data_IF_307346723920
#
_entry.id   IF_307346723920
#
_cell.length_a   1.000
_cell.length_b   1.000
_cell.length_c   1.000
_cell.angle_alpha   90.00
_cell.angle_beta   90.00
_cell.angle_gamma   90.00
#
_symmetry.space_group_name_H-M   'P 1'
#
loop_
_entity.id
_entity.type
_entity.pdbx_description
1 polymer ?
#
# COMPACT_ATOMS: atom_id res chain seq x y z
N UNK A 1 -8.28 4.07 -11.77
CA UNK A 1 -8.56 5.20 -12.65
C UNK A 1 -9.30 6.64 -11.33
N UNK A 2 -10.51 5.88 -10.99
CA UNK A 2 -11.41 7.11 -10.73
C UNK A 2 -10.65 6.78 -8.81
N UNK A 3 -10.32 6.20 -8.30
CA UNK A 3 -9.61 6.11 -6.83
C UNK A 3 -8.42 6.79 -6.97
N UNK A 4 -7.18 6.80 -7.99
CA UNK A 4 -6.38 7.56 -8.39
C UNK A 4 -6.40 8.61 -8.65
N UNK A 5 -7.65 9.28 -9.02
CA UNK A 5 -7.77 10.66 -9.03
C UNK A 5 -8.33 11.85 -8.03
N UNK A 6 -8.89 10.88 -7.38
CA UNK A 6 -9.52 11.55 -5.88
C UNK A 6 -8.29 11.34 -4.61
N UNK A 7 -7.76 10.39 -4.41
CA UNK A 7 -6.76 10.41 -3.54
C UNK A 7 -5.44 11.23 -4.02
N UNK A 8 -5.16 11.45 -5.66
CA UNK A 8 -4.69 12.22 -6.49
C UNK A 8 -5.17 13.89 -5.54
N UNK A 9 -5.86 13.94 -5.83
CA UNK A 9 -6.46 15.80 -5.49
C UNK A 9 -5.79 16.11 -4.13
N UNK A 10 -6.55 15.11 -2.84
CA UNK A 10 -5.69 14.86 -1.28
C UNK A 10 -4.12 15.30 -1.60
N UNK A 11 -3.98 14.27 -1.78
CA UNK A 11 -2.25 14.54 -2.13
C UNK A 11 -1.65 15.65 -2.66
N UNK A 12 -2.15 16.33 -3.93
CA UNK A 12 -2.01 17.64 -3.96
C UNK A 12 -2.55 18.62 -3.02
N UNK A 13 -3.42 18.82 -2.46
CA UNK A 13 -3.95 19.77 -1.80
C UNK A 13 -2.91 19.79 -0.10
N UNK A 14 -2.40 18.46 0.25
CA UNK A 14 -1.71 18.07 0.97
C UNK A 14 -0.02 18.74 0.45
N UNK A 15 0.14 18.48 -0.59
CA UNK A 15 1.15 19.15 -1.19
C UNK A 15 1.39 20.78 -0.59
N UNK A 16 0.17 21.14 -1.96
CA UNK A 16 0.44 22.93 -1.47
C UNK A 16 0.17 23.80 -0.55
N UNK A 17 -0.94 22.94 0.63
CA UNK A 17 -1.14 23.57 1.91
C UNK A 17 -0.20 22.90 2.88
N UNK A 18 0.64 22.19 2.46
CA UNK A 18 1.82 21.47 3.27
C UNK A 18 2.02 21.73 4.62
N UNK A 19 2.43 23.52 4.78
CA UNK A 19 2.60 24.18 6.13
C UNK A 19 1.15 23.76 6.94
N UNK A 20 0.28 24.13 6.35
CA UNK A 20 -0.80 24.10 7.14
C UNK A 20 -1.56 22.50 7.18
N UNK A 21 -1.55 21.49 6.22
CA UNK A 21 -1.89 20.18 6.66
C UNK A 21 -1.29 19.33 7.04
N UNK A 22 0.07 19.01 6.79
CA UNK A 22 1.63 18.37 7.59
C UNK A 22 1.52 18.82 8.85
N UNK A 23 1.16 19.74 9.31
CA UNK A 23 1.91 20.71 10.35
C UNK A 23 1.74 19.68 11.91
N UNK A 24 2.89 19.64 12.39
CA UNK A 24 2.38 19.17 13.84
C UNK A 24 0.57 18.97 14.66
N UNK A 25 0.46 20.34 14.41
CA UNK A 25 -1.18 20.56 15.07
C UNK A 25 -1.89 19.47 14.65
N UNK A 26 -1.86 19.31 13.30
CA UNK A 26 -2.76 18.81 12.86
C UNK A 26 -2.81 16.96 12.49
N UNK A 27 -2.43 16.21 13.42
CA UNK A 27 -2.17 14.96 13.09
C UNK A 27 -3.03 14.16 12.58
N UNK A 28 -4.17 14.04 12.64
CA UNK A 28 -5.01 13.34 11.81
C UNK A 28 -4.88 13.72 10.24
N UNK A 29 -5.12 15.28 10.14
CA UNK A 29 -4.48 15.67 8.69
C UNK A 29 -3.21 14.74 8.12
N UNK A 30 -2.19 14.43 9.07
CA UNK A 30 -1.28 14.18 8.27
C UNK A 30 -1.46 12.12 8.12
N UNK A 31 -2.23 12.18 9.13
CA UNK A 31 -2.62 9.91 8.28
C UNK A 31 -3.26 10.35 7.10
N UNK A 32 -4.01 11.31 7.45
CA UNK A 32 -4.68 10.79 6.11
C UNK A 32 -5.04 11.24 5.01
N UNK A 33 -3.52 12.07 4.97
CA UNK A 33 -2.81 12.09 3.61
C UNK A 33 -1.58 10.89 3.38
N UNK A 34 -1.01 10.32 4.35
CA UNK A 34 -0.38 9.08 4.14
C UNK A 34 -1.29 7.65 3.88
N UNK A 35 -2.35 7.93 3.80
CA UNK A 35 -3.41 6.97 3.55
C UNK A 35 -3.75 6.79 2.14
N UNK A 36 -4.27 8.87 1.61
CA UNK A 36 -3.98 8.83 0.10
C UNK A 36 -2.98 8.90 -0.83
N UNK A 37 -2.10 8.94 -0.22
CA UNK A 37 -0.72 8.98 -0.56
C UNK A 37 -0.27 7.10 -1.47
N UNK A 38 -0.84 6.48 -0.46
CA UNK A 38 -0.60 4.82 0.20
C UNK A 38 -1.84 4.70 -1.45
N UNK A 39 -2.78 4.74 -1.28
CA UNK A 39 -4.28 4.55 -2.06
C UNK A 39 -3.55 5.21 -3.76
N UNK A 40 -3.24 6.55 -3.41
CA UNK A 40 -2.06 6.79 -4.85
C UNK A 40 -1.26 6.25 -5.84
N UNK A 41 -0.52 6.02 -5.02
CA UNK A 41 0.93 4.85 -5.57
C UNK A 41 0.23 3.62 -5.61
N UNK A 42 -0.19 2.85 -4.99
CA UNK A 42 -1.25 1.72 -5.41
C UNK A 42 -2.05 1.98 -7.10
N UNK A 43 -2.64 2.79 -6.50
CA UNK A 43 -3.64 3.06 -7.75
C UNK A 43 -2.62 3.26 -9.14
N UNK A 44 -1.94 3.87 -8.85
CA UNK A 44 -0.50 3.89 -9.83
C UNK A 44 0.00 2.88 -10.38
N UNK A 45 0.04 2.36 -9.73
CA UNK A 45 1.11 0.47 -9.92
C UNK A 45 -0.84 0.06 -11.23
N UNK A 46 -1.61 0.13 -10.70
CA UNK A 46 -2.91 -0.89 -11.15
C UNK A 46 -3.38 0.02 -12.71
N UNK A 47 -2.40 1.06 -12.98
CA UNK A 47 -2.79 2.29 -14.29
C UNK A 47 -1.75 1.71 -15.14
N UNK A 48 -0.04 1.07 -14.47
CA UNK A 48 0.66 0.23 -15.00
C UNK A 48 0.34 -0.77 -16.35
N UNK A 49 -1.29 -1.31 -16.15
CA UNK A 49 -1.48 -2.20 -17.20
C UNK A 49 -1.13 -3.50 -16.79
N UNK A 50 -0.72 -4.49 -17.73
CA UNK A 50 -0.78 -5.80 -17.78
C UNK A 50 0.45 -5.84 -18.57
N UNK A 51 1.52 -6.10 -17.63
CA UNK A 51 2.77 -6.34 -18.30
C UNK A 51 3.46 -7.65 -18.26
N UNK A 52 4.30 -8.25 -18.74
CA UNK A 52 4.25 -9.54 -19.23
C UNK A 52 5.07 -10.30 -18.06
N UNK A 53 4.86 -11.75 -17.58
CA UNK A 53 5.22 -12.69 -16.19
C UNK A 53 6.80 -11.80 -15.58
N UNK A 54 7.56 -12.07 -16.70
CA UNK A 54 9.06 -11.82 -15.70
C UNK A 54 9.52 -10.09 -16.37
N UNK A 55 8.75 -9.28 -16.76
CA UNK A 55 8.83 -7.95 -16.86
C UNK A 55 9.46 -7.79 -15.08
N UNK A 56 10.16 -6.57 -15.62
CA UNK A 56 10.82 -6.21 -13.96
C UNK A 56 9.54 -4.94 -13.78
N UNK A 57 8.88 -4.56 -14.85
CA UNK A 57 7.20 -3.80 -14.24
C UNK A 57 6.53 -4.77 -13.63
N UNK A 58 6.67 -5.91 -13.73
CA UNK A 58 5.20 -6.74 -13.60
C UNK A 58 5.63 -7.16 -11.90
N UNK A 59 7.25 -6.85 -11.54
CA UNK A 59 7.83 -7.11 -10.08
C UNK A 59 7.36 -6.32 -9.19
N UNK A 60 7.69 -5.09 -10.42
CA UNK A 60 7.76 -4.06 -9.49
C UNK A 60 6.13 -3.45 -9.04
N UNK A 61 5.09 -3.89 -10.39
CA UNK A 61 3.67 -3.79 -10.03
C UNK A 61 3.35 -4.71 -8.47
N UNK A 62 3.90 -5.58 -8.64
CA UNK A 62 3.23 -6.41 -7.91
C UNK A 62 4.12 -5.94 -5.94
N UNK A 63 5.10 -5.94 -6.00
CA UNK A 63 6.15 -5.09 -4.83
C UNK A 63 4.99 -3.61 -4.71
N UNK A 64 4.86 -2.92 -5.08
CA UNK A 64 4.21 -1.80 -5.15
C UNK A 64 2.42 -1.75 -4.34
N UNK A 65 1.99 -3.02 -5.27
CA UNK A 65 0.46 -3.58 -4.49
C UNK A 65 1.01 -4.43 -3.13
N UNK A 66 1.64 -4.88 -2.86
CA UNK A 66 2.11 -5.57 -1.83
C UNK A 66 2.49 -4.60 -1.03
N UNK A 67 3.32 -3.64 -1.28
CA UNK A 67 3.32 -2.53 0.05
C UNK A 67 2.43 -1.56 0.50
N UNK A 68 1.67 -1.14 -0.66
CA UNK A 68 1.07 0.11 -0.54
C UNK A 68 -0.16 0.09 -0.12
N UNK A 69 -0.94 -1.07 -0.52
CA UNK A 69 -1.99 -1.69 0.05
C UNK A 69 -2.33 -2.02 1.37
N UNK A 70 -1.74 -2.82 2.02
CA UNK A 70 -1.18 -2.77 3.62
C UNK A 70 -0.72 -1.77 4.21
N UNK A 71 -0.27 -1.17 3.78
CA UNK A 71 0.41 0.46 4.32
C UNK A 71 -1.07 1.04 4.69
N UNK A 72 -1.83 1.24 3.48
CA UNK A 72 -2.56 2.17 4.13
C UNK A 72 -3.86 1.85 4.70
N UNK A 73 -4.35 -0.27 5.38
CA UNK A 73 -4.81 -0.31 5.79
C UNK A 73 -4.41 -0.11 7.55
N UNK A 74 -2.97 0.01 7.52
CA UNK A 74 -2.14 0.00 8.63
C UNK A 74 -2.27 1.46 9.17
N UNK A 75 -2.29 2.37 8.33
CA UNK A 75 -2.61 3.71 8.53
C UNK A 75 -4.13 4.30 8.81
N UNK A 76 -5.39 3.52 7.94
CA UNK A 76 -6.32 3.32 8.33
C UNK A 76 -6.41 3.01 10.02
N UNK A 77 -6.02 1.90 10.01
CA UNK A 77 -6.14 1.72 11.74
C UNK A 77 -5.57 2.45 12.74
N UNK A 78 -4.49 2.65 12.68
CA UNK A 78 -4.16 3.83 13.01
C UNK A 78 -4.61 4.89 13.00
N UNK A 79 -5.08 5.46 12.37
CA UNK A 79 -6.34 6.59 12.40
C UNK A 79 -7.54 6.14 13.42
N UNK A 80 -8.07 5.25 13.23
CA UNK A 80 -9.28 5.06 14.15
C UNK A 80 -9.29 4.93 15.25
N UNK A 81 -7.62 4.27 15.80
CA UNK A 81 -6.95 4.16 17.33
C UNK A 81 -6.81 5.16 17.91
N UNK A 82 -6.09 6.06 17.04
CA UNK A 82 -6.14 7.79 17.25
C UNK A 82 -7.62 8.66 17.27
N UNK A 83 -8.55 8.45 17.31
CA UNK A 83 -9.75 8.64 17.24
C UNK A 83 -10.45 8.46 18.13
N UNK A 84 -10.47 7.19 18.43
CA UNK A 84 -11.01 6.14 19.58
C UNK A 84 -10.54 7.03 20.80
N UNK A 85 -8.75 6.73 20.72
CA UNK A 85 -8.29 7.29 22.08
C UNK A 85 -8.63 8.94 22.40
N UNK A 86 -8.73 9.75 21.39
CA UNK A 86 -9.25 11.22 21.42
C UNK A 86 -10.72 11.00 22.00
N UNK A 87 -11.41 10.71 21.71
CA UNK A 87 -12.75 10.13 22.47
C UNK A 87 -13.03 9.98 24.02
N UNK A 88 -12.38 9.03 24.03
CA UNK A 88 -11.82 8.22 25.21
C UNK A 88 -10.74 9.00 26.56
N UNK A 89 -10.13 9.39 26.09
CA UNK A 89 -9.18 10.63 26.65
C UNK A 89 -9.04 11.59 26.59
N UNK A 90 -9.26 12.20 25.96
CA UNK A 90 -9.36 13.22 25.01
C UNK A 90 -7.93 13.69 25.08
N UNK A 91 -7.00 13.05 24.77
CA UNK A 91 -5.27 13.13 24.14
C UNK A 91 -4.66 12.03 23.48
N UNK A 92 -3.87 12.27 22.41
CA UNK A 92 -3.07 11.63 21.94
C UNK A 92 -2.40 11.03 22.39
N UNK A 93 -2.84 9.35 22.64
CA UNK A 93 -1.76 8.46 23.42
C UNK A 93 -0.50 8.21 22.52
N UNK A 94 0.00 7.94 21.60
CA UNK A 94 1.22 7.77 21.21
C UNK A 94 1.70 9.07 19.79
N UNK A 95 2.69 9.11 19.93
CA UNK A 95 3.29 10.20 19.01
C UNK A 95 3.29 9.85 17.81
N UNK A 96 3.36 11.39 16.70
CA UNK A 96 3.07 10.35 15.31
C UNK A 96 4.69 9.98 14.97
N UNK A 97 5.62 10.24 15.29
CA UNK A 97 6.93 9.72 14.91
C UNK A 97 6.80 7.90 15.12
N UNK A 98 6.34 7.30 16.18
CA UNK A 98 6.20 5.99 16.82
C UNK A 98 4.89 5.77 15.56
N UNK A 99 3.61 6.41 15.34
CA UNK A 99 2.80 5.63 14.49
C UNK A 99 3.89 5.60 13.20
N UNK A 100 4.43 6.57 12.57
CA UNK A 100 5.25 6.32 11.52
C UNK A 100 6.07 4.95 11.41
N UNK A 101 7.20 4.97 12.29
CA UNK A 101 7.79 3.64 12.05
C UNK A 101 7.11 2.57 12.24
N UNK A 102 5.92 2.23 13.04
CA UNK A 102 5.12 1.37 13.20
C UNK A 102 4.59 0.88 11.93
N UNK A 103 3.71 2.06 10.94
CA UNK A 103 2.84 1.26 9.90
C UNK A 103 3.94 1.11 9.07
N UNK A 104 5.26 2.07 8.37
CA UNK A 104 5.91 1.50 7.62
C UNK A 104 6.86 0.45 7.64
N UNK A 105 7.38 0.09 9.11
CA UNK A 105 7.82 -1.01 9.20
C UNK A 105 7.45 -2.30 9.23
N UNK A 106 5.74 -2.77 10.13
CA UNK A 106 5.00 -3.59 9.52
C UNK A 106 4.44 -3.90 7.91
N UNK A 107 4.43 -1.95 6.97
CA UNK A 107 4.18 -2.39 5.91
C UNK A 107 5.51 -3.31 4.84
N UNK A 108 6.54 -3.11 5.41
CA UNK A 108 7.68 -3.47 4.64
C UNK A 108 7.84 -4.70 4.89
N UNK A 109 7.33 -5.09 6.28
CA UNK A 109 7.98 -6.94 7.01
C UNK A 109 6.52 -7.22 6.08
N UNK A 110 5.49 -7.25 5.93
CA UNK A 110 4.53 -7.51 5.30
C UNK A 110 5.30 -7.78 3.69
N UNK A 111 5.74 -6.52 3.03
CA UNK A 111 6.19 -6.74 1.58
C UNK A 111 7.48 -7.58 1.53
N UNK A 112 8.24 -7.51 2.29
CA UNK A 112 9.22 -8.51 2.28
C UNK A 112 9.36 -10.03 2.16
N UNK A 113 8.42 -10.83 3.09
CA UNK A 113 7.77 -12.17 2.83
C UNK A 113 7.79 -12.81 1.57
N UNK A 114 6.88 -12.07 0.36
CA UNK A 114 7.15 -12.43 -0.86
C UNK A 114 8.38 -12.64 -1.51
N UNK A 115 9.69 -11.53 -1.27
CA UNK A 115 10.86 -11.42 -1.67
C UNK A 115 11.53 -12.61 -1.13
N UNK A 116 11.66 -12.91 0.23
CA UNK A 116 11.93 -14.30 0.06
C UNK A 116 11.94 -15.49 -0.43
N UNK A 117 10.66 -15.63 -0.84
CA UNK A 117 10.35 -16.75 -1.45
C UNK A 117 10.39 -16.26 -3.05
N UNK A 118 10.85 -15.80 -3.52
CA UNK A 118 10.91 -15.22 -5.22
C UNK A 118 9.50 -15.06 -5.94
N UNK A 119 8.45 -15.10 -5.10
CA UNK A 119 7.07 -15.33 -5.42
C UNK A 119 6.42 -14.06 -6.39
N UNK A 120 7.23 -12.62 -6.20
CA UNK A 120 6.81 -11.80 -6.84
C UNK A 120 6.68 -11.25 -8.53
N UNK A 121 5.78 -11.62 -8.88
CA UNK A 121 5.37 -11.75 -10.22
C UNK A 121 3.89 -12.14 -10.82
N UNK A 122 3.42 -13.09 -11.85
CA UNK A 122 2.54 -12.97 -12.26
C UNK A 122 2.90 -14.95 -12.96
N UNK A 123 1.64 -15.62 -12.79
CA UNK A 123 1.54 -17.17 -13.79
C UNK A 123 1.80 -16.92 -14.94
N UNK A 124 2.47 -17.49 -15.95
CA UNK A 124 2.81 -17.54 -17.26
C UNK A 124 1.26 -17.38 -17.69
N UNK A 125 0.03 -17.78 -17.23
CA UNK A 125 -1.20 -18.08 -17.63
C UNK A 125 -2.17 -17.05 -17.79
N UNK A 126 -1.70 -15.77 -16.92
CA UNK A 126 -2.30 -14.69 -16.71
C UNK A 126 -1.41 -13.68 -17.15
N UNK A 127 -0.49 -13.92 -18.20
CA UNK A 127 0.64 -12.72 -18.31
C UNK A 127 -0.36 -11.89 -18.98
N UNK A 128 -0.11 -10.51 -19.19
CA UNK A 128 -0.82 -9.68 -20.33
C UNK A 128 -2.39 -9.65 -20.16
N UNK A 129 -3.14 -10.36 -18.88
CA UNK A 129 -4.45 -10.16 -19.10
C UNK A 129 -4.81 -10.10 -17.68
N UNK A 130 -4.04 -9.91 -16.40
CA UNK A 130 -3.93 -9.78 -15.10
C UNK A 130 -2.95 -8.39 -14.96
N UNK A 131 -3.33 -7.64 -13.81
CA UNK A 131 -2.23 -7.12 -12.64
C UNK A 131 -1.40 -8.48 -11.81
N UNK A 132 0.34 -7.63 -11.83
CA UNK A 132 0.85 -8.87 -11.36
C UNK A 132 0.71 -8.64 -9.36
N UNK A 133 0.14 -9.69 -8.96
CA UNK A 133 -0.03 -9.83 -7.67
C UNK A 133 1.32 -10.97 -7.20
N UNK A 134 1.08 -12.02 -6.38
CA UNK A 134 2.03 -13.36 -6.33
C UNK A 134 1.82 -14.50 -7.16
N UNK A 135 2.79 -14.85 -7.90
CA UNK A 135 2.53 -15.49 -8.25
C UNK A 135 3.71 -17.30 -8.04
N UNK A 136 2.99 -18.15 -7.37
CA UNK A 136 3.35 -19.43 -6.91
C UNK A 136 4.57 -19.97 -8.30
N UNK A 137 5.70 -19.89 -8.19
CA UNK A 137 6.31 -20.69 -9.19
C UNK A 137 6.89 -22.22 -9.17
N UNK A 138 5.95 -22.55 -8.52
CA UNK A 138 5.83 -24.30 -8.07
C UNK A 138 4.83 -24.78 -9.59
N UNK A 139 5.76 -25.25 -10.31
CA UNK A 139 5.57 -25.91 -11.16
C UNK A 139 5.33 -27.32 -11.16
N UNK A 140 5.27 -27.88 -9.57
CA UNK A 140 4.82 -29.32 -9.41
C UNK A 140 3.74 -29.10 -8.90
N UNK A 141 2.67 -28.08 -8.67
CA UNK A 141 0.96 -28.04 -8.33
C UNK A 141 0.17 -27.84 -9.85
N UNK A 142 0.93 -27.19 -11.04
CA UNK A 142 -0.35 -27.20 -12.48
C UNK A 142 -0.61 -29.00 -12.57
N UNK A 143 0.28 -29.62 -12.01
CA UNK A 143 -0.06 -31.38 -12.51
C UNK A 143 -0.49 -31.92 -11.48
N UNK A 144 -1.12 -31.56 -10.22
CA UNK A 144 -2.28 -32.06 -9.38
C UNK A 144 -3.55 -31.40 -10.07
N UNK A 145 -3.89 -30.93 -10.53
CA UNK A 145 -5.31 -30.85 -11.40
C UNK A 145 -5.35 -31.35 -12.56
N UNK A 146 -4.06 -32.10 -13.12
CA UNK A 146 -4.91 -33.01 -14.21
C UNK A 146 -4.86 -34.32 -14.15
N UNK A 147 -5.09 -34.69 -12.89
CA UNK A 147 -5.88 -35.98 -12.58
C UNK A 147 -7.02 -35.97 -11.87
#
# INVERSE_FOLDING_TARGET
SIAAAFSGFVVLTGLVFSKTMLSRTHPFSNIIFFISLCDFVGSIANTIGFPDSDSVSCRAQSFMLFFFFPAAWLWTSALVYQLRSMMLYKKLHISMFTVHCVCWSLALCVAMLPLTEDTYGQDDDLAGRSVCILASHDKRRKYQWMF
#
